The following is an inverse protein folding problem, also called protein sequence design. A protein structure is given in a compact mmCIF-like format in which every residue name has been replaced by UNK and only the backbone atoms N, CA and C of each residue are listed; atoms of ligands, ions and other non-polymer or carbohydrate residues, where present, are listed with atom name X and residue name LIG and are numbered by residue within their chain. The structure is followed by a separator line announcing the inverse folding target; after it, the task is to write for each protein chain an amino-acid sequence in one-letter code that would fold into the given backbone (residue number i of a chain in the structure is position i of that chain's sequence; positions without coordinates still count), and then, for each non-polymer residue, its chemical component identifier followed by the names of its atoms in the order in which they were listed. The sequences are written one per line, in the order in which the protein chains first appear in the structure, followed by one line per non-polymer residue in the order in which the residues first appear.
data_IF_153428485488
#
_entry.id   IF_153428485488
#
_cell.length_a   1.000
_cell.length_b   1.000
_cell.length_c   1.000
_cell.angle_alpha   90.00
_cell.angle_beta   90.00
_cell.angle_gamma   90.00
#
_symmetry.space_group_name_H-M   'P 1'
#
loop_
_entity.id
_entity.type
_entity.pdbx_description
1 polymer ?
#
# COMPACT_ATOMS: atom_id res chain seq x y z
N UNK A 1 -20.22 -17.20 25.10
CA UNK A 1 -20.80 -15.79 23.54
C UNK A 1 -21.00 -14.81 23.51
N UNK A 2 -21.01 -14.10 24.97
CA UNK A 2 -21.39 -12.85 25.13
C UNK A 2 -19.68 -11.92 25.17
N UNK A 3 -18.60 -12.56 24.63
CA UNK A 3 -17.47 -11.62 24.61
C UNK A 3 -16.80 -11.69 23.49
N UNK A 4 -17.16 -12.17 21.98
CA UNK A 4 -17.15 -12.22 20.74
C UNK A 4 -17.50 -10.90 20.08
N UNK A 5 -18.65 -10.39 20.68
CA UNK A 5 -19.41 -9.40 20.18
C UNK A 5 -19.31 -8.30 20.38
N UNK A 6 -18.69 -7.94 21.73
CA UNK A 6 -18.24 -6.56 22.31
C UNK A 6 -16.62 -6.17 21.56
N UNK A 7 -16.17 -7.13 20.75
CA UNK A 7 -14.40 -6.78 20.27
C UNK A 7 -14.82 -6.36 19.06
N UNK A 8 -15.80 -7.43 18.01
CA UNK A 8 -15.88 -6.80 16.81
C UNK A 8 -16.94 -5.52 16.67
N UNK A 9 -17.42 -5.39 17.15
CA UNK A 9 -18.41 -3.89 17.41
C UNK A 9 -17.64 -2.51 17.97
N UNK A 10 -16.21 -2.71 18.19
CA UNK A 10 -15.00 -1.92 18.61
C UNK A 10 -14.81 -0.98 17.51
N UNK A 11 -15.33 0.18 17.62
CA UNK A 11 -14.79 0.97 16.64
C UNK A 11 -12.71 1.18 16.59
N UNK A 12 -12.69 1.32 14.93
CA UNK A 12 -11.21 1.24 15.11
C UNK A 12 -10.80 2.64 14.41
N UNK A 13 -11.38 3.00 14.10
CA UNK A 13 -11.54 4.25 12.95
C UNK A 13 -12.42 5.06 12.73
N UNK A 14 -12.23 5.99 12.25
CA UNK A 14 -13.11 7.12 11.14
C UNK A 14 -13.10 7.12 9.94
N UNK A 15 -14.01 7.10 8.88
CA UNK A 15 -13.36 7.32 7.22
C UNK A 15 -14.68 8.42 6.88
N UNK A 16 -13.73 9.42 5.94
CA UNK A 16 -14.64 10.64 5.42
C UNK A 16 -15.39 10.03 4.39
N UNK A 17 -14.55 8.85 3.92
CA UNK A 17 -14.89 8.65 2.59
C UNK A 17 -15.46 7.14 2.37
N UNK A 18 -16.23 6.69 1.77
CA UNK A 18 -17.00 5.47 1.15
C UNK A 18 -15.87 4.66 1.13
N UNK A 19 -15.37 3.22 1.39
CA UNK A 19 -14.38 2.39 1.04
C UNK A 19 -15.13 1.22 0.42
N UNK A 20 -14.98 1.55 -1.13
CA UNK A 20 -15.43 0.79 -2.21
C UNK A 20 -14.64 -0.91 -2.25
N UNK A 21 -14.80 -2.04 -1.22
CA UNK A 21 -13.90 -3.24 -1.37
C UNK A 21 -14.93 -3.80 -2.09
N UNK A 22 -15.52 -3.62 -3.03
CA UNK A 22 -16.12 -4.70 -3.96
C UNK A 22 -15.26 -5.90 -4.70
N UNK A 23 -15.69 -7.17 -5.38
CA UNK A 23 -14.91 -7.84 -6.33
C UNK A 23 -14.51 -6.71 -7.52
N UNK A 24 -15.32 -5.98 -7.90
CA UNK A 24 -14.99 -5.04 -9.19
C UNK A 24 -14.07 -3.99 -8.94
N UNK A 25 -14.03 -3.13 -7.96
CA UNK A 25 -13.20 -1.93 -7.66
C UNK A 25 -12.04 -2.57 -7.31
N UNK A 26 -11.77 -3.56 -6.29
CA UNK A 26 -10.48 -4.31 -6.10
C UNK A 26 -9.74 -4.80 -7.00
N UNK A 27 -10.31 -5.67 -7.80
CA UNK A 27 -9.71 -6.55 -9.26
C UNK A 27 -9.99 -6.72 -10.19
N UNK A 28 -10.33 -4.97 -10.05
CA UNK A 28 -10.25 -4.53 -12.22
C UNK A 28 -9.72 -3.10 -12.41
N UNK A 29 -9.95 -2.65 -11.25
CA UNK A 29 -9.27 -1.27 -10.92
C UNK A 29 -8.46 -0.87 -9.92
N UNK A 30 -8.17 0.33 -9.90
CA UNK A 30 -7.45 1.47 -8.96
C UNK A 30 -8.76 1.52 -7.80
N UNK A 31 -8.43 1.34 -6.73
CA UNK A 31 -9.04 2.24 -5.47
C UNK A 31 -8.62 2.29 -4.48
N UNK A 32 -9.06 3.61 -3.97
CA UNK A 32 -8.38 4.22 -3.01
C UNK A 32 -8.76 3.29 -1.58
N UNK A 33 -9.39 2.10 -1.73
CA UNK A 33 -8.96 1.28 -0.20
C UNK A 33 -8.05 0.78 -1.15
N UNK A 34 -7.43 0.23 -1.92
CA UNK A 34 -6.74 -0.66 -2.53
C UNK A 34 -5.57 0.07 -2.09
N UNK A 35 -5.45 1.57 -2.60
CA UNK A 35 -4.19 1.79 -2.63
C UNK A 35 -3.68 2.35 -0.97
N UNK A 36 -4.45 2.49 -0.05
CA UNK A 36 -4.83 2.58 1.15
C UNK A 36 -3.75 1.56 1.74
N UNK A 37 -4.52 0.28 1.52
CA UNK A 37 -4.01 -1.17 1.98
C UNK A 37 -2.49 -1.22 1.60
N UNK A 38 -1.73 -1.02 0.86
CA UNK A 38 -0.70 -1.47 -0.28
C UNK A 38 0.39 -0.30 0.60
N UNK A 39 -0.48 1.39 0.59
CA UNK A 39 0.51 1.87 1.09
C UNK A 39 0.80 1.63 2.82
N UNK A 40 -0.26 0.90 3.70
CA UNK A 40 -0.01 0.30 5.10
C UNK A 40 0.89 -0.85 4.64
N UNK A 41 0.61 -1.36 4.00
CA UNK A 41 1.70 -2.40 3.54
C UNK A 41 3.51 -2.05 3.89
N UNK A 42 3.33 -1.01 2.61
CA UNK A 42 4.66 -0.39 2.24
C UNK A 42 5.17 0.33 3.58
N UNK A 43 4.53 0.97 4.61
CA UNK A 43 5.08 1.69 5.91
C UNK A 43 5.30 0.67 6.89
N UNK A 44 4.15 -0.38 7.11
CA UNK A 44 4.28 -1.71 8.20
C UNK A 44 5.50 -2.19 8.14
N UNK A 45 6.33 -2.30 7.01
CA UNK A 45 7.73 -3.45 7.69
C UNK A 45 9.15 -2.27 7.43
N UNK A 46 8.98 -0.96 7.57
CA UNK A 46 9.94 0.02 7.29
C UNK A 46 10.97 -0.09 8.85
N UNK A 47 9.99 -0.19 9.85
CA UNK A 47 10.60 -0.13 10.93
C UNK A 47 11.64 -1.17 11.29
N UNK A 48 11.06 -2.48 10.97
CA UNK A 48 11.42 -3.60 11.07
C UNK A 48 12.86 -3.25 10.19
N UNK A 49 12.55 -3.50 9.01
CA UNK A 49 13.85 -3.35 7.56
C UNK A 49 15.10 -2.03 8.76
N UNK A 50 14.76 -1.25 9.13
CA UNK A 50 15.63 -0.64 9.92
C UNK A 50 16.45 -0.91 10.91
N UNK A 51 16.06 -1.85 11.67
CA UNK A 51 16.02 -2.40 12.89
C UNK A 51 17.10 -3.43 11.72
N UNK A 52 16.78 -4.15 11.34
CA UNK A 52 17.82 -5.49 11.18
C UNK A 52 18.79 -5.45 10.10
N UNK A 53 19.30 -3.99 9.31
CA UNK A 53 19.94 -3.44 8.65
C UNK A 53 20.78 -1.75 9.26
N UNK A 54 21.39 -2.12 10.31
CA UNK A 54 21.54 -0.54 10.93
C UNK A 54 22.99 0.18 10.33
N UNK A 55 23.76 -0.38 9.49
CA UNK A 55 24.49 0.46 8.04
C UNK A 55 23.27 0.57 7.01
N UNK A 56 22.88 -0.09 6.37
CA UNK A 56 22.02 0.37 5.44
C UNK A 56 20.64 1.27 5.78
N UNK A 57 20.67 0.87 7.10
CA UNK A 57 19.45 2.25 7.61
C UNK A 57 20.06 3.99 7.90
N UNK A 58 21.72 3.83 8.15
CA UNK A 58 22.38 4.99 8.36
C UNK A 58 22.68 5.77 6.72
N UNK A 59 22.76 4.72 5.54
CA UNK A 59 22.52 5.25 4.12
C UNK A 59 21.44 5.70 4.06
N UNK A 60 20.39 4.73 4.25
CA UNK A 60 18.49 5.32 4.51
C UNK A 60 18.22 6.67 4.46
N UNK A 61 18.66 6.67 5.88
CA UNK A 61 18.06 8.34 6.46
C UNK A 61 19.81 9.10 6.00
N UNK A 62 20.50 9.06 5.52
CA UNK A 62 21.22 9.71 5.33
C UNK A 62 21.02 10.10 3.83
N UNK A 63 21.02 9.36 3.13
CA UNK A 63 20.40 10.08 1.45
C UNK A 63 18.99 10.19 1.12
N UNK A 64 18.36 10.14 2.20
CA UNK A 64 16.71 10.37 2.40
C UNK A 64 15.61 9.27 1.37
N UNK A 65 15.89 7.95 1.94
CA UNK A 65 14.90 6.83 0.43
C UNK A 65 14.85 5.96 1.79
N UNK A 66 13.62 5.17 1.50
CA UNK A 66 12.89 4.75 2.60
C UNK A 66 13.80 3.04 1.86
N UNK A 67 13.43 2.43 2.69
CA UNK A 67 14.20 1.08 2.91
C UNK A 67 13.57 -0.04 1.88
N UNK A 68 12.01 0.31 2.21
CA UNK A 68 11.45 -0.84 1.12
C UNK A 68 10.91 0.40 -0.02
N UNK A 69 10.93 -0.93 -1.47
CA UNK A 69 10.73 0.89 -2.34
C UNK A 69 9.54 0.71 -3.15
N UNK A 70 8.76 -0.26 -2.82
CA UNK A 70 7.23 -0.50 -3.21
C UNK A 70 6.66 -1.48 -2.57
N UNK A 71 5.59 -1.64 -2.75
CA UNK A 71 4.41 -2.40 -2.32
C UNK A 71 3.28 -3.59 -3.44
N UNK A 72 2.74 -4.30 -3.71
CA UNK A 72 2.40 -4.67 -4.32
C UNK A 72 1.19 -5.88 -3.53
N UNK A 73 0.05 -5.92 -3.42
CA UNK A 73 -1.60 -6.35 -2.98
C UNK A 73 -2.10 -7.34 -3.75
N UNK A 74 -2.71 -8.19 -3.96
CA UNK A 74 -3.23 -8.92 -4.69
C UNK A 74 -4.97 -8.35 -4.51
N UNK A 75 -5.77 -7.89 -4.90
CA UNK A 75 -6.93 -7.31 -4.71
C UNK A 75 -8.01 -8.59 -4.41
N UNK A 76 -7.30 -10.09 -4.46
CA UNK A 76 -8.01 -11.29 -4.44
C UNK A 76 -7.81 -11.49 -2.36
N UNK A 77 -6.94 -10.48 -1.61
CA UNK A 77 -6.68 -10.68 -0.40
C UNK A 77 -8.03 -9.69 0.25
N UNK A 78 -8.71 -8.89 -0.43
CA UNK A 78 -9.73 -7.84 -0.33
C UNK A 78 -10.83 -8.66 -0.77
N UNK A 79 -11.31 -9.43 0.71
CA UNK A 79 -12.99 -10.76 0.87
C UNK A 79 -14.14 -9.71 0.78
N UNK A 80 -14.42 -8.92 1.25
CA UNK A 80 -15.75 -8.44 2.05
C UNK A 80 -17.16 -8.12 0.62
N UNK A 81 -16.24 -8.01 -0.43
CA UNK A 81 -17.72 -7.42 -1.88
C UNK A 81 -18.53 -6.74 -1.35
N UNK A 82 -18.28 -5.51 -0.44
CA UNK A 82 -19.15 -4.93 0.04
C UNK A 82 -18.31 -3.15 0.36
N UNK A 83 -19.13 -2.45 0.71
CA UNK A 83 -19.15 -1.21 0.76
C UNK A 83 -18.85 -0.91 2.58
N UNK A 84 -17.84 0.12 3.25
CA UNK A 84 -17.83 0.38 4.67
C UNK A 84 -17.64 2.07 4.40
N UNK A 85 -18.27 2.24 5.49
CA UNK A 85 -18.09 4.01 5.86
C UNK A 85 -19.44 4.63 5.02
N UNK A 86 -19.92 5.83 4.77
CA UNK A 86 -18.43 6.73 5.43
C UNK A 86 -19.15 6.66 7.18
N UNK A 87 -18.27 7.28 8.07
CA UNK A 87 -18.57 6.80 9.32
C UNK A 87 -17.90 5.88 10.17
N UNK A 88 -17.53 5.48 11.08
CA UNK A 88 -17.19 4.34 12.23
C UNK A 88 -16.49 3.01 11.40
N UNK A 89 -15.61 2.86 11.28
CA UNK A 89 -15.29 1.41 10.85
C UNK A 89 -14.49 0.69 12.05
N UNK A 90 -15.23 -0.34 12.06
CA UNK A 90 -15.72 -1.80 13.24
C UNK A 90 -14.60 -2.34 13.51
N UNK A 91 -14.12 -2.75 14.19
CA UNK A 91 -13.04 -4.38 14.29
C UNK A 91 -13.78 -5.62 13.35
N UNK A 92 -14.97 -5.78 13.82
CA UNK A 92 -15.62 -6.35 12.33
C UNK A 92 -15.57 -6.54 10.99
N UNK A 93 -15.58 -4.91 10.38
CA UNK A 93 -15.70 -4.75 9.27
C UNK A 93 -14.05 -4.95 8.88
N UNK A 94 -13.32 -4.65 9.10
CA UNK A 94 -11.87 -5.34 8.99
C UNK A 94 -11.42 -6.82 9.08
N UNK A 95 -12.31 -7.21 9.52
CA UNK A 95 -12.02 -8.76 10.05
C UNK A 95 -12.77 -9.23 8.61
N UNK A 96 -14.10 -8.76 8.39
CA UNK A 96 -14.49 -8.84 6.83
C UNK A 96 -13.94 -8.88 5.87
N UNK A 97 -13.23 -7.53 5.48
CA UNK A 97 -12.13 -7.26 4.34
C UNK A 97 -11.39 -8.14 3.91
N UNK A 98 -10.38 -8.46 5.07
CA UNK A 98 -9.17 -9.39 5.77
C UNK A 98 -9.40 -10.53 6.64
N UNK A 99 -10.31 -11.69 6.14
CA UNK A 99 -10.83 -12.13 7.25
C UNK A 99 -9.52 -13.41 7.54
N UNK A 100 -8.12 -13.43 7.05
CA UNK A 100 -7.29 -14.51 7.16
C UNK A 100 -5.91 -13.46 7.66
N UNK A 101 -5.58 -14.34 8.24
CA UNK A 101 -3.91 -13.78 9.09
C UNK A 101 -2.70 -14.31 8.13
N UNK A 102 -2.68 -13.47 6.85
CA UNK A 102 -1.80 -13.36 6.44
C UNK A 102 -0.38 -13.09 6.58
N UNK A 103 0.92 -13.43 6.84
CA UNK A 103 2.19 -12.60 6.87
C UNK A 103 2.18 -11.65 6.60
N UNK A 104 2.76 -10.36 6.22
CA UNK A 104 3.53 -9.46 5.69
C UNK A 104 5.37 -9.74 5.53
N UNK A 105 5.59 -9.70 4.33
CA UNK A 105 6.44 -9.90 4.30
C UNK A 105 7.50 -8.98 3.32
N UNK A 106 8.86 -8.96 3.01
CA UNK A 106 9.26 -8.21 2.02
C UNK A 106 10.27 -8.94 1.51
N UNK A 107 10.17 -9.30 -0.18
CA UNK A 107 11.49 -9.68 -0.66
C UNK A 107 11.85 -8.73 -1.83
N UNK A 108 13.53 -9.73 -1.47
CA UNK A 108 14.46 -8.92 -2.85
C UNK A 108 14.42 -9.25 -3.54
N UNK A 109 13.74 -8.39 -5.00
CA UNK A 109 13.36 -8.73 -6.50
C UNK A 109 13.58 -8.08 -7.67
N UNK A 110 14.07 -8.97 -8.61
CA UNK A 110 15.13 -7.98 -9.49
C UNK A 110 13.80 -6.98 -10.26
N UNK A 111 14.21 -5.92 -10.84
CA UNK A 111 12.94 -5.16 -11.70
C UNK A 111 12.30 -6.49 -12.63
N UNK A 112 12.84 -7.21 -13.13
CA UNK A 112 12.16 -8.44 -14.19
C UNK A 112 11.39 -9.49 -13.62
N UNK A 113 11.82 -9.50 -11.98
CA UNK A 113 10.58 -10.07 -11.60
C UNK A 113 9.25 -9.03 -10.61
N UNK A 114 9.70 -8.20 -10.61
CA UNK A 114 8.51 -7.11 -10.58
C UNK A 114 7.55 -6.81 -11.83
N UNK A 115 7.91 -7.02 -13.14
CA UNK A 115 7.47 -7.04 -14.32
C UNK A 115 6.33 -8.14 -14.54
N UNK A 116 7.39 -9.22 -14.66
CA UNK A 116 6.35 -10.33 -14.66
C UNK A 116 5.29 -10.65 -13.97
N UNK A 117 5.40 -10.59 -12.29
CA UNK A 117 4.31 -10.56 -10.64
C UNK A 117 3.05 -9.56 -11.88
N UNK A 118 3.56 -8.03 -12.11
CA UNK A 118 2.39 -6.97 -12.64
C UNK A 118 1.62 -7.65 -13.96
N UNK A 119 2.58 -8.30 -14.99
CA UNK A 119 1.84 -9.24 -16.45
C UNK A 119 1.42 -10.10 -15.89
N UNK A 120 1.57 -10.80 -14.99
CA UNK A 120 0.94 -12.11 -13.94
C UNK A 120 -0.79 -11.27 -13.84
N UNK A 121 -0.49 -10.31 -12.82
CA UNK A 121 -1.67 -9.71 -12.47
C UNK A 121 -2.55 -8.94 -13.27
N UNK A 122 -2.29 -8.68 -14.63
CA UNK A 122 -3.02 -8.32 -14.94
C UNK A 122 -3.56 -8.76 -16.36
N UNK A 123 -2.98 -10.67 -16.20
CA UNK A 123 -3.24 -11.20 -17.18
C UNK A 123 -4.66 -11.86 -17.30
N UNK A 124 -5.21 -11.97 -16.20
CA UNK A 124 -6.89 -12.40 -16.30
C UNK A 124 -8.04 -11.37 -16.26
N UNK A 125 -7.48 -10.36 -16.51
CA UNK A 125 -8.46 -8.69 -16.58
C UNK A 125 -9.11 -9.05 -18.24
N UNK A 126 -10.92 -8.77 -18.31
CA UNK A 126 -11.01 -8.27 -17.40
C UNK A 126 -12.18 -9.17 -16.33
N UNK A 127 -11.73 -10.59 -16.16
CA UNK A 127 -12.37 -11.14 -14.86
C UNK A 127 -12.02 -10.74 -13.80
N UNK A 128 -12.75 -10.48 -12.62
CA UNK A 128 -12.66 -10.48 -11.32
C UNK A 128 -11.68 -11.38 -10.38
N UNK A 129 -10.88 -12.12 -11.54
CA UNK A 129 -9.61 -12.40 -10.38
C UNK A 129 -9.01 -12.05 -9.18
N UNK A 130 -8.76 -12.83 -8.52
CA UNK A 130 -7.95 -12.73 -7.49
C UNK A 130 -6.79 -11.60 -7.49
N UNK A 131 -6.11 -12.19 -8.59
CA UNK A 131 -4.83 -11.75 -8.88
C UNK A 131 -4.22 -9.71 -9.54
N UNK A 132 -5.03 -9.80 -9.44
CA UNK A 132 -5.09 -8.03 -10.22
C UNK A 132 -4.38 -7.02 -9.04
N UNK A 133 -3.48 -6.59 -9.56
CA UNK A 133 -2.64 -5.82 -8.12
C UNK A 133 -3.25 -4.69 -7.89
N UNK A 134 -3.05 -4.00 -6.59
CA UNK A 134 -2.88 -2.76 -5.68
C UNK A 134 -1.64 -2.62 -5.55
N UNK A 135 -1.78 -1.42 -5.78
CA UNK A 135 0.02 -1.09 -5.17
C UNK A 135 0.22 -0.10 -4.76
N UNK A 136 1.23 0.19 -4.12
CA UNK A 136 2.13 1.70 -3.71
C UNK A 136 3.51 1.50 -3.78
N UNK A 137 4.16 2.73 -4.12
CA UNK A 137 5.56 3.17 -4.26
C UNK A 137 6.02 2.94 -5.97
N UNK A 138 5.29 2.77 -6.66
CA UNK A 138 5.29 2.98 -8.18
C UNK A 138 3.70 3.27 -9.04
N UNK A 139 4.18 3.63 -10.40
CA UNK A 139 3.16 3.92 -10.91
C UNK A 139 3.31 2.75 -11.99
N UNK A 140 2.38 2.17 -12.54
CA UNK A 140 2.08 0.93 -13.88
C UNK A 140 1.30 1.49 -14.72
N UNK A 141 1.78 1.56 -15.83
CA UNK A 141 0.76 2.21 -17.24
C UNK A 141 0.90 0.44 -18.20
N UNK A 142 0.12 0.33 -17.93
CA UNK A 142 -0.50 -0.69 -18.88
C UNK A 142 -1.89 -0.71 -19.92
N UNK A 143 -2.08 -1.82 -20.93
CA UNK A 143 -2.80 -1.70 -21.77
C UNK A 143 -3.89 -3.28 -21.98
N UNK A 144 -5.03 -2.84 -21.52
CA UNK A 144 -6.02 -4.31 -21.67
C UNK A 144 -6.17 -4.67 -22.45
N UNK A 145 -5.98 -4.00 -24.03
CA UNK A 145 -6.29 -4.17 -25.63
C UNK A 145 -5.06 -5.69 -25.91
N UNK A 146 -3.88 -5.69 -25.38
CA UNK A 146 -2.75 -6.55 -25.67
C UNK A 146 -3.02 -7.76 -25.04
N UNK A 147 -2.36 -8.90 -25.47
CA UNK A 147 -1.98 -10.05 -25.61
C UNK A 147 -1.68 -10.46 -23.77
N UNK A 148 -2.40 -11.26 -23.17
CA UNK A 148 -1.75 -11.25 -21.63
C UNK A 148 -0.60 -11.82 -21.70
N UNK A 149 0.55 -11.15 -20.83
CA UNK A 149 1.48 -11.46 -20.59
C UNK A 149 2.19 -10.74 -21.66
N UNK A 150 1.76 -9.65 -21.99
CA UNK A 150 2.30 -8.13 -22.93
C UNK A 150 1.52 -7.31 -22.60
N UNK A 151 0.76 -6.91 -21.19
CA UNK A 151 -0.34 -5.75 -21.12
C UNK A 151 0.31 -4.44 -20.42
N UNK A 152 1.51 -5.05 -19.91
CA UNK A 152 2.50 -3.94 -19.13
C UNK A 152 3.39 -2.97 -20.40
N UNK A 153 2.92 -1.78 -20.14
CA UNK A 153 3.83 -0.63 -20.77
C UNK A 153 5.07 0.04 -20.22
N UNK A 154 4.80 0.50 -19.24
CA UNK A 154 5.86 1.06 -18.26
C UNK A 154 5.73 1.02 -16.94
N UNK A 155 6.86 0.75 -16.13
CA UNK A 155 6.62 0.77 -14.39
C UNK A 155 7.47 1.87 -14.04
N UNK A 156 6.96 3.07 -13.21
CA UNK A 156 8.35 3.83 -12.95
C UNK A 156 8.12 4.13 -10.67
N UNK A 157 9.08 4.09 -10.34
CA UNK A 157 9.34 4.36 -9.04
C UNK A 157 8.93 5.73 -8.73
N UNK A 158 8.11 5.84 -7.94
CA UNK A 158 7.98 7.22 -6.89
C UNK A 158 8.51 7.98 -6.32
N UNK A 159 8.75 8.79 -5.80
CA UNK A 159 8.72 9.66 -4.99
C UNK A 159 8.22 9.31 -3.88
N UNK A 160 8.92 8.78 -3.13
CA UNK A 160 8.34 8.43 -1.37
C UNK A 160 7.91 9.53 -0.50
N UNK A 161 7.12 9.83 0.20
CA UNK A 161 7.06 11.30 1.02
C UNK A 161 8.28 11.39 1.86
N UNK A 162 9.21 10.52 2.19
CA UNK A 162 10.52 10.27 2.56
C UNK A 162 11.70 10.18 1.90
N UNK A 163 11.63 10.62 0.46
CA UNK A 163 12.43 10.43 -0.62
C UNK A 163 12.97 11.95 -0.30
N UNK A 164 14.11 12.27 0.69
CA UNK A 164 14.89 13.21 0.20
C UNK A 164 14.87 14.58 1.31
N UNK A 165 14.37 14.47 2.60
CA UNK A 165 15.22 15.47 3.35
C UNK A 165 15.15 14.97 4.99
N UNK A 166 16.58 14.84 5.03
CA UNK A 166 17.19 14.55 6.53
C UNK A 166 17.50 16.16 7.29
N UNK A 167 16.61 16.40 8.01
CA UNK A 167 16.50 17.45 8.93
C UNK A 167 17.59 16.72 9.93
N UNK A 168 18.84 17.75 10.38
CA UNK A 168 19.63 16.90 11.41
C UNK A 168 19.17 17.01 12.64
N UNK A 169 18.97 15.84 13.12
CA UNK A 169 18.11 15.95 14.41
C UNK A 169 18.21 14.45 14.75
N UNK A 170 18.11 14.22 15.89
CA UNK A 170 18.17 12.34 16.87
C UNK A 170 16.71 12.14 16.55
N UNK A 171 15.93 12.53 16.29
CA UNK A 171 14.10 11.95 16.38
C UNK A 171 13.98 11.48 14.44
N UNK A 172 15.05 10.31 14.26
CA UNK A 172 14.28 9.21 13.18
C UNK A 172 13.10 8.29 13.64
N UNK A 173 13.11 8.71 14.97
CA UNK A 173 11.77 8.05 15.57
C UNK A 173 10.55 8.88 14.58
N UNK A 174 9.74 8.73 13.62
CA UNK A 174 8.57 9.02 13.39
C UNK A 174 8.35 9.95 13.30
N UNK A 175 9.07 10.94 12.02
CA UNK A 175 8.31 11.88 11.52
C UNK A 175 7.76 11.42 9.93
N UNK A 176 7.28 9.98 9.77
CA UNK A 176 6.22 9.23 9.69
C UNK A 176 4.90 9.67 10.18
N UNK A 177 4.98 9.67 11.74
CA UNK A 177 3.72 10.36 12.36
C UNK A 177 3.51 11.80 12.45
N UNK A 178 4.36 12.41 11.91
CA UNK A 178 4.73 13.83 11.49
C UNK A 178 3.91 14.80 10.48
N UNK A 179 4.07 13.41 9.01
CA UNK A 179 3.38 13.81 7.99
C UNK A 179 1.67 13.70 7.91
N UNK A 180 1.79 12.99 8.47
CA UNK A 180 0.07 12.39 9.15
C UNK A 180 -0.16 13.57 10.35
N UNK A 181 0.14 14.17 10.39
CA UNK A 181 -0.45 15.60 11.33
C UNK A 181 -1.44 15.79 10.88
N UNK A 182 -2.54 15.46 11.92
CA UNK A 182 -3.70 16.15 12.21
C UNK A 182 -2.94 17.62 12.78
N UNK A 183 -2.72 18.83 11.78
CA UNK A 183 -2.98 20.22 12.12
C UNK A 183 -4.53 21.04 12.57
N UNK A 184 -4.92 21.07 14.30
CA UNK A 184 -5.94 21.29 14.52
C UNK A 184 -6.27 22.80 14.26
N UNK A 185 -5.27 23.90 13.31
CA UNK A 185 -5.65 25.05 13.07
C UNK A 185 -5.79 25.07 11.30
N UNK A 186 -6.25 23.89 11.15
CA UNK A 186 -7.00 23.37 9.55
C UNK A 186 -8.23 22.94 9.94
N UNK A 187 -8.33 22.21 11.08
CA UNK A 187 -10.64 22.14 11.63
C UNK A 187 -10.96 23.36 11.12
N UNK A 188 -12.18 23.04 10.68
CA UNK A 188 -12.80 24.12 10.76
C UNK A 188 -13.67 23.86 11.93
N UNK A 189 -14.08 25.57 12.03
CA UNK A 189 -14.96 25.42 13.96
C UNK A 189 -15.82 24.28 14.02
N UNK A 190 -16.39 23.24 14.21
CA UNK A 190 -17.12 22.37 15.10
C UNK A 190 -16.54 21.10 14.71
N UNK A 191 -15.73 20.53 13.78
CA UNK A 191 -15.37 19.42 12.91
C UNK A 191 -14.13 18.66 13.29
N UNK A 192 -13.78 17.37 14.45
CA UNK A 192 -12.32 17.07 14.38
C UNK A 192 -12.13 16.18 13.39
N UNK A 193 -12.16 17.03 12.20
CA UNK A 193 -11.74 16.22 11.12
C UNK A 193 -10.68 17.13 10.28
N UNK A 194 -9.18 16.86 10.09
CA UNK A 194 -8.33 17.40 9.25
C UNK A 194 -8.08 16.31 7.86
N UNK A 195 -8.58 17.37 6.62
CA UNK A 195 -8.43 16.57 5.11
C UNK A 195 -6.54 16.15 5.34
N UNK A 196 -6.28 15.15 5.26
CA UNK A 196 -4.86 14.78 4.60
C UNK A 196 -5.25 14.83 3.08
N UNK A 197 -4.59 15.60 2.74
CA UNK A 197 -3.96 15.72 1.22
C UNK A 197 -2.84 15.17 0.54
N UNK A 198 -2.70 14.52 -0.27
CA UNK A 198 -1.64 13.35 -0.66
C UNK A 198 -1.67 14.55 -2.02
N UNK A 199 -0.03 15.03 -1.99
CA UNK A 199 0.53 15.44 -3.20
C UNK A 199 0.52 14.50 -4.70
N UNK A 200 0.55 15.13 -5.63
CA UNK A 200 0.73 14.53 -6.98
C UNK A 200 1.74 13.39 -6.96
N UNK A 201 1.74 12.39 -6.99
CA UNK A 201 2.74 11.40 -7.31
C UNK A 201 3.67 11.67 -8.07
N UNK A 202 5.26 12.34 -7.96
CA UNK A 202 6.08 12.50 -8.99
C UNK A 202 6.86 11.05 -8.87
N UNK A 203 7.19 11.28 -10.09
CA UNK A 203 7.90 9.97 -11.15
C UNK A 203 9.41 10.04 -10.38
N UNK A 204 10.12 9.01 -9.62
CA UNK A 204 11.47 9.32 -9.58
C UNK A 204 12.50 9.01 -10.62
N UNK A 205 12.21 7.54 -10.94
CA UNK A 205 12.92 6.80 -12.02
C UNK A 205 12.30 5.53 -12.72
N UNK A 206 12.43 5.76 -14.37
CA UNK A 206 12.35 4.34 -14.45
C UNK A 206 12.47 2.87 -13.84
N UNK A 207 11.88 1.72 -14.09
CA UNK A 207 12.06 0.67 -13.21
C UNK A 207 13.35 0.34 -14.12
N UNK A 208 14.48 -0.55 -13.51
CA UNK A 208 15.94 -1.29 -13.72
C UNK A 208 15.27 -2.70 -13.91
N UNK A 209 15.54 -3.14 -14.80
CA UNK A 209 15.37 -4.81 -14.82
C UNK A 209 16.45 -5.45 -14.46
N UNK A 210 17.62 -4.99 -14.37
CA UNK A 210 18.85 -5.76 -13.62
C UNK A 210 19.38 -5.36 -12.42
N UNK A 211 18.26 -4.49 -11.83
CA UNK A 211 18.18 -3.67 -10.37
C UNK A 211 17.84 -4.59 -9.76
N UNK A 212 17.90 -4.87 -8.13
CA UNK A 212 17.10 -5.53 -7.35
C UNK A 212 16.35 -4.09 -6.25
N UNK A 213 15.55 -4.54 -5.94
CA UNK A 213 14.52 -3.70 -5.03
C UNK A 213 13.73 -4.51 -3.59
N UNK A 214 13.68 -3.84 -2.67
CA UNK A 214 12.75 -3.91 -1.82
C UNK A 214 11.29 -4.48 -1.90
N UNK A 215 10.38 -5.04 -1.65
CA UNK A 215 9.27 -5.48 -2.16
C UNK A 215 8.31 -5.77 -1.36
N UNK A 216 7.35 -5.06 -0.75
CA UNK A 216 6.30 -5.44 0.22
C UNK A 216 5.35 -6.33 -0.01
N UNK A 217 5.29 -7.46 0.52
CA UNK A 217 3.87 -7.91 0.28
C UNK A 217 3.22 -9.42 0.93
N UNK A 218 2.48 -9.92 1.27
CA UNK A 218 1.64 -10.94 1.56
C UNK A 218 2.27 -11.81 0.78
N UNK A 219 2.46 -13.09 1.63
CA UNK A 219 2.51 -14.01 1.79
C UNK A 219 2.27 -14.84 0.06
N UNK A 220 1.11 -14.86 0.70
CA UNK A 220 0.06 -15.74 -0.30
C UNK A 220 0.07 -14.94 -1.67
N UNK A 221 0.08 -13.48 -1.76
CA UNK A 221 0.01 -12.64 -3.01
C UNK A 221 1.36 -12.57 -3.41
N UNK A 222 2.37 -13.34 -2.99
CA UNK A 222 3.73 -13.54 -3.93
C UNK A 222 3.99 -15.15 -4.70
N UNK A 223 2.60 -15.62 -4.20
CA UNK A 223 2.40 -16.79 -5.14
C UNK A 223 2.22 -16.53 -6.83
N UNK A 224 1.91 -15.24 -6.72
CA UNK A 224 1.34 -14.81 -7.81
C UNK A 224 2.38 -13.76 -9.02
N UNK A 225 3.74 -13.94 -8.26
CA UNK A 225 5.20 -13.08 -8.75
C UNK A 225 6.04 -14.37 -8.90
#
# INVERSE_FOLDING_TARGET
MKRISKSTEQSVALSLNEWDVTSKAVRTDESGFGDFVADILLMSMERTLRTQSPEQNEDAVTGGYRMADCSIICGGSLRSDSKFGPGEITLGNLMEIMPFEDPIIVKELTGQDIWDALENGFSAYPKQEGRFPQVAGMQVVWDSSREPGHRVISIDLLHQPFDGEVTEGKDVFMKIRDSYLYDPSQCSNNEQSVMVHRDIPKVKKPLDMNQTYWVASQVSSLVFV
#
